data_IF_716303523643
#
_entry.id   IF_716303523643
#
_cell.length_a   1.000
_cell.length_b   1.000
_cell.length_c   1.000
_cell.angle_alpha   90.00
_cell.angle_beta   90.00
_cell.angle_gamma   90.00
#
_symmetry.space_group_name_H-M   'P 1'
#
loop_
_entity.id
_entity.type
_entity.pdbx_description
1 polymer ?
#
# COMPACT_ATOMS: atom_id res chain seq x y z
N UNK A 1 0.14 5.62 48.42
CA UNK A 1 -1.03 4.73 48.11
C UNK A 1 -1.78 5.39 46.96
N UNK A 2 -1.95 4.59 45.71
CA UNK A 2 -1.68 3.55 44.84
C UNK A 2 -1.71 4.00 44.00
N UNK A 3 -0.76 3.57 42.87
CA UNK A 3 -0.92 3.66 41.33
C UNK A 3 -1.34 2.45 40.71
N UNK A 4 -2.25 1.54 40.88
CA UNK A 4 -2.76 -0.13 40.92
C UNK A 4 -3.75 0.07 40.18
N UNK A 5 -4.45 0.56 39.37
CA UNK A 5 -5.47 0.07 38.19
C UNK A 5 -6.07 0.30 36.78
N UNK A 6 -4.60 1.17 36.23
CA UNK A 6 -4.73 1.82 34.88
C UNK A 6 -3.96 0.38 34.24
N UNK A 7 -3.57 -0.13 34.46
CA UNK A 7 -2.38 -1.78 34.16
C UNK A 7 -3.36 -3.08 34.12
N UNK A 8 -4.37 -2.82 34.86
CA UNK A 8 -5.21 -4.52 34.32
C UNK A 8 -6.39 -4.52 33.58
N UNK A 9 -6.62 -3.55 32.19
CA UNK A 9 -7.47 -3.44 31.22
C UNK A 9 -6.76 -3.96 30.35
N UNK A 10 -5.24 -3.38 29.81
CA UNK A 10 -4.42 -3.74 28.80
C UNK A 10 -3.93 -5.45 29.04
N UNK A 11 -3.85 -5.71 29.90
CA UNK A 11 -3.90 -7.29 29.95
C UNK A 11 -4.50 -8.31 29.57
N UNK A 12 -5.79 -7.66 29.27
CA UNK A 12 -7.16 -8.94 28.54
C UNK A 12 -7.15 -8.86 27.99
N UNK A 13 -6.48 -7.72 26.79
CA UNK A 13 -6.42 -7.38 25.57
C UNK A 13 -5.76 -8.65 24.48
N UNK A 14 -4.74 -8.86 25.24
CA UNK A 14 -3.65 -9.69 25.28
C UNK A 14 -4.16 -11.29 24.45
N UNK A 15 -5.18 -11.84 25.76
CA UNK A 15 -5.88 -13.59 25.61
C UNK A 15 -7.15 -13.57 24.95
N UNK A 16 -7.53 -12.50 23.96
CA UNK A 16 -8.69 -12.73 23.23
C UNK A 16 -8.25 -12.31 21.90
N UNK A 17 -6.64 -12.30 21.85
CA UNK A 17 -6.18 -12.57 20.30
C UNK A 17 -5.65 -14.24 19.67
N UNK A 18 -6.68 -14.99 21.06
CA UNK A 18 -6.34 -16.51 20.27
C UNK A 18 -7.53 -17.06 20.11
N UNK A 19 -8.48 -16.25 19.96
CA UNK A 19 -9.94 -16.41 19.61
C UNK A 19 -10.09 -16.25 18.19
N UNK A 20 -9.18 -16.27 17.50
CA UNK A 20 -9.10 -16.34 16.25
C UNK A 20 -10.29 -16.78 15.48
N UNK A 21 -11.30 -16.53 14.64
CA UNK A 21 -11.70 -16.21 14.18
C UNK A 21 -12.67 -17.48 13.98
N UNK A 22 -13.84 -17.96 14.88
CA UNK A 22 -14.62 -18.90 15.01
C UNK A 22 -15.55 -19.15 13.17
N UNK A 23 -15.05 -20.34 12.74
CA UNK A 23 -15.38 -20.91 11.74
C UNK A 23 -16.71 -20.45 10.65
N UNK A 24 -17.65 -20.33 11.84
CA UNK A 24 -19.16 -19.78 11.25
C UNK A 24 -19.10 -18.28 11.04
N UNK A 25 -18.03 -17.14 11.39
CA UNK A 25 -18.01 -16.06 10.98
C UNK A 25 -17.61 -15.75 9.49
N UNK A 26 -16.39 -16.72 9.29
CA UNK A 26 -15.78 -17.23 7.75
C UNK A 26 -17.14 -16.78 6.81
N UNK A 27 -17.96 -17.92 6.95
CA UNK A 27 -19.19 -18.29 6.09
C UNK A 27 -20.08 -17.39 5.34
N UNK A 28 -20.19 -16.18 6.52
CA UNK A 28 -21.25 -15.41 6.53
C UNK A 28 -20.71 -13.49 5.72
N UNK A 29 -19.30 -13.46 5.93
CA UNK A 29 -18.21 -12.58 5.08
C UNK A 29 -18.79 -12.15 4.13
N UNK A 30 -19.30 -11.71 3.04
CA UNK A 30 -19.58 -11.22 2.01
C UNK A 30 -17.92 -10.90 0.90
N UNK A 31 -18.00 -11.52 -0.15
CA UNK A 31 -17.01 -11.46 -0.98
C UNK A 31 -16.56 -9.78 -1.22
N UNK A 32 -15.73 -9.72 -0.35
CA UNK A 32 -15.22 -8.35 -0.52
C UNK A 32 -14.59 -8.13 1.07
N UNK A 33 -14.13 -8.24 2.12
CA UNK A 33 -14.09 -8.78 3.65
C UNK A 33 -12.66 -8.29 3.54
N UNK A 34 -11.76 -8.86 2.79
CA UNK A 34 -10.31 -9.13 2.56
C UNK A 34 -9.76 -7.79 2.55
N UNK A 35 -10.23 -6.76 2.00
CA UNK A 35 -9.74 -5.34 2.00
C UNK A 35 -9.70 -4.20 3.03
N UNK A 36 -10.48 -4.57 4.18
CA UNK A 36 -10.33 -3.90 5.72
C UNK A 36 -9.20 -4.23 6.98
N UNK A 37 -8.39 -5.22 6.43
CA UNK A 37 -7.08 -5.01 7.46
C UNK A 37 -6.36 -4.02 7.20
N UNK A 38 -6.14 -2.62 6.70
CA UNK A 38 -5.27 -1.36 6.33
C UNK A 38 -6.14 -0.15 7.21
N UNK A 39 -6.89 -0.39 7.31
CA UNK A 39 -7.33 0.94 7.95
C UNK A 39 -8.53 1.05 9.21
N UNK A 40 -8.37 2.10 10.21
CA UNK A 40 -8.92 1.93 11.30
C UNK A 40 -10.55 2.33 11.49
N UNK A 41 -11.16 0.87 11.06
CA UNK A 41 -12.25 1.14 11.20
C UNK A 41 -13.08 1.28 12.93
N UNK A 42 -14.11 2.21 12.88
CA UNK A 42 -14.53 2.17 14.46
C UNK A 42 -15.48 1.01 14.30
N UNK A 43 -16.00 0.73 15.39
CA UNK A 43 -16.63 -0.42 15.33
C UNK A 43 -17.98 0.53 16.27
N UNK A 44 -18.86 1.24 15.46
CA UNK A 44 -20.10 1.65 16.27
C UNK A 44 -21.06 0.34 16.12
N UNK A 45 -21.26 -0.19 17.49
CA UNK A 45 -22.83 -0.97 17.94
C UNK A 45 -23.47 0.06 18.70
N UNK A 46 -24.59 0.03 17.65
CA UNK A 46 -25.79 0.47 18.29
C UNK A 46 -26.79 -0.55 19.22
N UNK A 47 -26.70 -0.93 20.13
CA UNK A 47 -27.41 -2.14 20.69
C UNK A 47 -28.90 -2.01 20.93
N UNK A 48 -30.02 -2.48 20.06
CA UNK A 48 -30.84 -3.04 19.84
C UNK A 48 -31.68 -4.16 19.30
N UNK A 49 -31.39 -5.52 19.93
CA UNK A 49 -32.06 -7.00 19.18
C UNK A 49 -31.74 -7.52 17.90
N UNK A 50 -32.30 -8.71 17.45
CA UNK A 50 -31.71 -9.38 16.80
C UNK A 50 -31.66 -9.35 14.91
N UNK A 51 -30.93 -8.93 14.23
CA UNK A 51 -30.99 -8.87 13.05
C UNK A 51 -29.99 -7.79 12.42
N UNK A 52 -29.30 -7.63 12.87
CA UNK A 52 -27.87 -6.56 12.93
C UNK A 52 -26.84 -7.31 11.43
N UNK A 53 -26.93 -6.44 10.53
CA UNK A 53 -26.25 -6.25 9.41
C UNK A 53 -25.18 -5.59 9.66
N UNK A 54 -23.78 -6.18 9.60
CA UNK A 54 -22.67 -4.84 10.32
C UNK A 54 -22.47 -3.93 9.27
N UNK A 55 -22.67 -3.30 9.17
CA UNK A 55 -22.39 -1.76 8.05
C UNK A 55 -20.95 -0.87 8.37
N UNK A 56 -20.29 -1.69 7.31
CA UNK A 56 -18.84 -0.79 7.27
C UNK A 56 -19.40 0.81 7.02
N UNK A 57 -19.40 1.54 8.48
CA UNK A 57 -19.54 2.88 7.78
C UNK A 57 -18.10 3.31 7.46
N UNK A 58 -17.72 3.50 6.04
CA UNK A 58 -16.91 4.67 5.46
C UNK A 58 -16.91 6.13 6.22
N UNK A 59 -15.71 6.57 6.78
CA UNK A 59 -15.74 7.62 7.07
C UNK A 59 -16.41 8.60 6.14
N UNK A 60 -17.39 9.75 6.26
CA UNK A 60 -18.11 10.57 5.19
C UNK A 60 -16.67 11.26 4.34
N UNK A 61 -17.28 10.72 3.21
CA UNK A 61 -16.05 11.95 2.30
C UNK A 61 -16.06 13.13 2.42
N UNK A 62 -15.23 14.17 3.06
CA UNK A 62 -15.43 15.62 3.41
C UNK A 62 -14.15 16.05 3.79
N UNK A 63 -14.01 17.07 3.97
CA UNK A 63 -12.81 18.50 3.99
C UNK A 63 -11.61 17.31 5.10
N UNK A 64 -11.98 17.15 6.12
CA UNK A 64 -11.29 16.49 6.82
C UNK A 64 -10.74 14.92 6.56
N UNK A 65 -11.19 14.27 5.65
CA UNK A 65 -10.56 13.12 5.30
C UNK A 65 -9.48 13.19 4.20
N UNK A 66 -10.05 14.32 3.42
CA UNK A 66 -8.61 14.14 2.37
C UNK A 66 -7.95 15.40 3.36
N UNK A 67 -7.77 16.40 4.09
CA UNK A 67 -6.69 16.43 4.46
C UNK A 67 -5.83 15.36 5.40
N UNK A 68 -6.51 14.35 6.10
CA UNK A 68 -6.20 13.45 6.47
C UNK A 68 -5.50 12.19 5.46
N UNK A 69 -6.09 12.00 3.82
CA UNK A 69 -5.58 11.92 3.42
C UNK A 69 -4.22 12.90 2.51
N UNK A 70 -3.80 13.87 2.65
CA UNK A 70 -2.78 15.01 2.55
C UNK A 70 -1.54 14.66 3.63
N UNK A 71 -1.89 14.20 4.84
CA UNK A 71 -1.31 14.28 6.02
C UNK A 71 -0.66 13.11 5.74
N UNK A 72 -0.98 11.66 5.02
CA UNK A 72 -0.76 10.24 4.93
C UNK A 72 -0.11 10.32 3.35
N UNK A 73 -0.25 11.24 2.42
CA UNK A 73 0.48 10.96 1.34
C UNK A 73 1.72 11.87 1.83
N UNK A 74 1.79 12.71 2.18
CA UNK A 74 3.37 13.65 2.93
C UNK A 74 4.08 12.75 3.56
N UNK A 75 3.64 12.01 4.63
CA UNK A 75 4.53 11.01 5.46
C UNK A 75 5.14 10.10 4.26
N UNK A 76 4.39 9.60 3.54
CA UNK A 76 5.05 8.58 2.35
C UNK A 76 5.92 9.21 1.62
N UNK A 77 5.23 10.56 0.81
CA UNK A 77 6.36 11.04 0.49
C UNK A 77 8.01 11.43 0.97
N UNK A 78 7.59 11.66 1.89
CA UNK A 78 9.28 11.66 2.94
C UNK A 78 9.59 10.14 3.07
N UNK A 79 8.63 9.38 3.44
CA UNK A 79 9.80 7.74 3.05
C UNK A 79 10.11 7.25 2.11
N UNK A 80 9.48 7.68 1.16
CA UNK A 80 10.15 7.90 0.13
C UNK A 80 11.02 8.33 -1.02
N UNK A 81 11.15 9.51 -0.49
CA UNK A 81 12.06 10.41 -0.73
C UNK A 81 13.42 9.96 -0.85
N UNK A 82 14.18 10.77 -2.31
CA UNK A 82 15.54 10.27 -3.25
C UNK A 82 16.44 11.41 -3.07
N UNK A 83 15.89 12.83 -2.03
CA UNK A 83 16.49 13.86 -2.12
C UNK A 83 16.74 14.14 -0.18
N UNK A 84 17.62 14.68 0.45
CA UNK A 84 18.55 14.94 1.53
C UNK A 84 16.87 15.05 2.54
N UNK A 85 16.52 14.00 3.58
CA UNK A 85 14.79 13.53 4.37
C UNK A 85 15.27 15.29 5.02
N UNK A 86 15.96 16.14 5.68
CA UNK A 86 15.66 17.33 6.23
C UNK A 86 15.41 18.16 5.65
N UNK A 87 15.71 18.39 4.20
CA UNK A 87 14.58 19.31 3.15
C UNK A 87 13.17 19.14 3.03
N UNK A 88 13.32 18.11 2.69
CA UNK A 88 11.74 17.41 2.64
C UNK A 88 11.13 18.32 3.96
N UNK A 89 11.11 17.86 5.08
CA UNK A 89 11.14 18.15 6.19
C UNK A 89 11.34 19.65 6.39
N UNK A 90 11.96 20.52 6.19
CA UNK A 90 12.15 21.48 6.05
C UNK A 90 10.83 22.34 5.23
N UNK A 91 10.80 21.88 4.18
CA UNK A 91 10.23 22.61 2.92
C UNK A 91 8.85 22.17 3.38
N UNK A 92 7.96 21.16 4.38
CA UNK A 92 6.79 20.42 4.80
C UNK A 92 6.68 21.80 5.55
N UNK A 93 7.10 21.95 6.39
CA UNK A 93 7.10 23.24 7.37
C UNK A 93 7.04 24.82 6.86
N UNK A 94 7.61 25.00 5.64
CA UNK A 94 7.77 26.44 5.31
C UNK A 94 8.87 26.86 5.49
N UNK A 95 9.85 26.17 6.05
CA UNK A 95 11.02 26.51 5.99
C UNK A 95 12.19 26.14 4.82
N UNK A 96 11.81 27.07 3.56
CA UNK A 96 12.74 27.10 2.73
C UNK A 96 14.62 26.59 2.79
N UNK A 97 14.71 25.40 2.40
CA UNK A 97 16.12 25.16 2.73
C UNK A 97 16.36 24.63 0.99
N UNK A 98 17.57 24.76 0.55
CA UNK A 98 17.87 24.13 -0.72
C UNK A 98 19.28 23.29 -0.94
N UNK A 99 20.13 23.53 0.71
CA UNK A 99 21.33 23.05 0.51
C UNK A 99 21.15 21.77 1.64
N UNK A 100 21.75 20.42 0.90
CA UNK A 100 21.94 19.93 1.63
C UNK A 100 22.67 19.55 3.09
N UNK A 101 21.67 18.58 3.58
CA UNK A 101 22.04 18.28 5.02
C UNK A 101 23.27 18.01 5.11
N UNK A 102 23.91 17.02 4.35
CA UNK A 102 25.52 15.91 5.44
C UNK A 102 25.13 14.95 5.85
N UNK A 103 24.15 15.24 6.94
CA UNK A 103 23.81 14.39 7.95
C UNK A 103 22.55 13.26 8.06
N UNK A 104 21.98 12.94 7.01
CA UNK A 104 20.95 12.35 6.58
C UNK A 104 21.37 10.89 5.82
N UNK A 105 20.43 9.75 6.12
CA UNK A 105 20.77 8.34 5.20
C UNK A 105 21.25 8.73 4.17
N UNK A 106 20.32 9.29 2.80
CA UNK A 106 20.64 9.85 1.82
C UNK A 106 21.60 10.78 1.33
N UNK A 107 22.03 11.68 2.55
CA UNK A 107 22.99 12.37 2.22
C UNK A 107 24.57 11.62 2.61
N UNK A 108 24.22 10.61 3.05
CA UNK A 108 25.35 9.67 3.40
C UNK A 108 25.78 8.89 2.30
N UNK A 109 24.87 8.13 2.44
CA UNK A 109 24.94 7.01 1.13
C UNK A 109 23.64 7.16 -0.31
N UNK A 110 23.99 8.03 -0.65
CA UNK A 110 23.20 8.81 -1.88
C UNK A 110 22.77 7.79 -2.94
N UNK A 111 21.70 7.41 -3.17
CA UNK A 111 20.52 6.55 -4.19
C UNK A 111 21.31 6.44 -5.71
N UNK A 112 21.86 5.58 -6.30
CA UNK A 112 22.41 4.82 -7.43
C UNK A 112 21.38 4.87 -8.49
N UNK A 113 21.36 6.56 -9.02
CA UNK A 113 20.39 6.88 -9.85
C UNK A 113 21.11 5.89 -11.86
N UNK A 114 20.29 5.16 -12.54
CA UNK A 114 20.73 4.87 -13.85
C UNK A 114 19.53 5.37 -14.36
N UNK A 115 20.13 5.38 -15.76
CA UNK A 115 19.30 5.43 -17.07
C UNK A 115 17.87 4.25 -17.36
N UNK A 116 16.49 4.62 -17.02
CA UNK A 116 15.47 4.02 -17.14
C UNK A 116 15.21 3.93 -18.29
N UNK A 117 15.28 4.76 -19.33
CA UNK A 117 14.46 5.13 -19.90
C UNK A 117 14.37 4.19 -21.30
N UNK A 118 14.98 3.27 -21.31
CA UNK A 118 14.47 1.79 -22.59
C UNK A 118 13.63 1.10 -21.35
N UNK A 119 13.21 1.20 -19.93
CA UNK A 119 12.77 0.19 -18.70
C UNK A 119 11.56 0.58 -19.33
N UNK A 120 11.39 2.05 -19.15
CA UNK A 120 10.51 2.76 -19.19
C UNK A 120 9.42 2.68 -20.49
N UNK A 121 9.83 2.42 -21.38
CA UNK A 121 10.12 2.47 -22.60
C UNK A 121 9.27 0.69 -22.98
N UNK A 122 9.89 -0.08 -22.57
CA UNK A 122 9.44 -1.39 -22.83
C UNK A 122 7.99 -1.25 -21.38
N UNK A 123 7.77 -1.17 -20.15
CA UNK A 123 7.16 -0.60 -19.68
C UNK A 123 5.87 0.16 -20.34
N UNK A 124 5.71 0.83 -20.78
CA UNK A 124 4.85 1.60 -21.55
C UNK A 124 4.72 1.14 -22.68
N UNK A 125 4.98 0.42 -23.60
CA UNK A 125 4.93 -0.51 -25.10
C UNK A 125 4.27 -1.74 -24.09
N UNK A 126 4.46 -2.31 -23.32
CA UNK A 126 3.81 -3.50 -22.99
C UNK A 126 2.29 -3.15 -22.42
N UNK A 127 2.20 -2.36 -21.58
CA UNK A 127 0.51 -1.72 -20.81
C UNK A 127 -0.31 -1.37 -22.76
N UNK A 128 0.42 -0.49 -23.45
CA UNK A 128 -0.42 -0.50 -24.27
C UNK A 128 -0.88 -1.83 -25.51
N UNK A 129 -0.04 -2.67 -25.36
CA UNK A 129 -0.27 -3.95 -26.05
C UNK A 129 -1.01 -5.06 -25.51
N UNK A 130 -1.39 -4.95 -24.13
CA UNK A 130 -2.10 -5.55 -23.39
C UNK A 130 -3.17 -4.72 -23.42
N UNK A 131 -3.57 -3.79 -23.67
CA UNK A 131 -5.34 -3.01 -23.85
C UNK A 131 -5.16 -2.45 -22.27
N UNK A 132 -4.56 -2.09 -21.70
CA UNK A 132 -4.44 -1.04 -20.48
C UNK A 132 -5.92 -2.30 -19.32
N UNK A 133 -5.69 -3.58 -19.74
CA UNK A 133 -6.54 -4.28 -18.70
C UNK A 133 -6.51 -5.02 -17.99
N UNK A 134 -4.86 -5.11 -17.65
CA UNK A 134 -4.37 -5.92 -16.86
C UNK A 134 -3.37 -5.05 -15.34
N UNK A 135 -3.26 -5.74 -14.87
CA UNK A 135 -2.61 -4.85 -13.38
C UNK A 135 -1.44 -5.00 -12.95
N UNK A 136 -0.13 -4.35 -12.53
CA UNK A 136 0.81 -4.34 -12.53
C UNK A 136 1.54 -6.02 -12.22
N UNK A 137 1.01 -6.61 -11.74
CA UNK A 137 1.68 -8.08 -11.51
C UNK A 137 1.55 -9.06 -12.51
N UNK A 138 0.57 -8.84 -13.85
CA UNK A 138 0.69 -9.61 -14.97
C UNK A 138 1.33 -8.38 -15.84
N UNK A 139 1.50 -7.66 -15.97
CA UNK A 139 2.65 -6.56 -17.08
C UNK A 139 3.63 -7.17 -16.59
N UNK A 140 4.30 -7.28 -15.28
CA UNK A 140 5.58 -7.64 -14.93
C UNK A 140 6.01 -9.09 -15.68
N UNK A 141 4.99 -10.12 -15.06
CA UNK A 141 5.21 -10.99 -15.67
C UNK A 141 4.92 -11.44 -17.60
N UNK A 142 4.73 -10.90 -17.94
CA UNK A 142 4.80 -10.83 -19.72
C UNK A 142 6.25 -9.70 -19.90
N UNK A 143 6.86 -9.29 -19.37
CA UNK A 143 7.73 -8.23 -19.76
C UNK A 143 9.06 -9.18 -19.24
N UNK A 144 8.69 -10.25 -17.94
CA UNK A 144 9.67 -11.51 -17.52
C UNK A 144 9.67 -12.73 -18.19
N UNK A 145 8.48 -12.63 -19.59
CA UNK A 145 8.40 -13.54 -20.26
C UNK A 145 8.43 -15.02 -19.49
N UNK A 146 7.39 -15.18 -18.42
CA UNK A 146 6.99 -15.71 -17.24
C UNK A 146 5.83 -17.07 -18.13
N UNK A 147 6.14 -18.15 -18.03
CA UNK A 147 5.55 -19.49 -18.23
C UNK A 147 4.02 -19.47 -17.65
N UNK A 148 3.61 -18.37 -17.60
CA UNK A 148 1.85 -18.91 -17.07
C UNK A 148 0.66 -19.04 -18.20
N UNK A 149 -0.07 -19.91 -17.57
CA UNK A 149 -1.50 -20.24 -18.44
C UNK A 149 -2.07 -19.17 -19.40
N UNK A 150 -2.38 -18.35 -18.56
CA UNK A 150 -3.05 -16.78 -18.63
C UNK A 150 -2.60 -16.19 -19.74
N UNK A 151 -0.96 -16.09 -19.93
CA UNK A 151 -0.67 -15.49 -20.79
C UNK A 151 -0.26 -15.93 -22.02
N UNK A 152 -0.47 -17.02 -21.98
CA UNK A 152 -0.87 -18.02 -23.09
C UNK A 152 -2.20 -17.90 -23.93
N UNK A 153 -3.36 -18.11 -22.84
CA UNK A 153 -4.47 -18.11 -23.49
C UNK A 153 -4.84 -17.32 -23.86
N UNK A 154 -4.16 -15.64 -23.25
CA UNK A 154 -4.58 -14.21 -24.04
C UNK A 154 -3.75 -13.79 -25.59
N UNK A 155 -2.81 -14.95 -25.71
CA UNK A 155 -1.72 -14.94 -26.84
C UNK A 155 -0.61 -13.91 -26.50
N UNK A 156 -0.37 -13.55 -25.39
CA UNK A 156 0.79 -12.29 -24.56
C UNK A 156 2.08 -13.37 -25.37
N UNK A 157 2.09 -14.53 -25.14
CA UNK A 157 3.54 -15.13 -25.49
C UNK A 157 3.83 -14.81 -27.02
N UNK A 158 2.94 -14.42 -27.72
CA UNK A 158 3.93 -13.81 -29.01
C UNK A 158 3.82 -12.60 -29.24
N UNK A 159 3.62 -12.06 -27.98
CA UNK A 159 4.20 -10.50 -28.51
C UNK A 159 5.72 -10.06 -28.41
N UNK A 160 5.77 -9.05 -29.10
CA UNK A 160 7.65 -8.83 -28.95
C UNK A 160 7.72 -8.47 -27.94
N UNK A 161 7.02 -7.74 -27.00
CA UNK A 161 7.68 -6.97 -25.64
C UNK A 161 7.72 -8.22 -24.78
N UNK A 162 7.22 -9.76 -24.72
CA UNK A 162 7.32 -10.98 -24.66
C UNK A 162 8.61 -11.11 -23.95
N UNK A 163 9.55 -11.26 -22.31
CA UNK A 163 10.72 -11.57 -22.36
C UNK A 163 11.78 -10.63 -22.00
N UNK A 164 11.61 -9.66 -23.00
CA UNK A 164 12.25 -8.29 -23.04
C UNK A 164 13.33 -8.01 -21.65
N UNK A 165 12.63 -8.24 -20.76
CA UNK A 165 12.89 -7.83 -18.75
C UNK A 165 13.50 -9.19 -18.75
N UNK A 166 13.77 -10.33 -19.27
CA UNK A 166 14.40 -11.19 -18.89
C UNK A 166 15.86 -11.23 -17.88
N UNK A 167 16.39 -10.16 -18.15
CA UNK A 167 17.88 -9.91 -17.54
C UNK A 167 17.66 -9.21 -16.37
N UNK A 168 16.48 -8.87 -15.90
CA UNK A 168 16.76 -7.70 -14.77
C UNK A 168 16.40 -8.20 -13.82
N UNK A 169 16.94 -8.62 -12.27
CA UNK A 169 16.53 -8.87 -11.00
C UNK A 169 15.72 -8.73 -10.60
N UNK A 170 14.45 -9.34 -9.91
CA UNK A 170 13.67 -8.60 -9.25
C UNK A 170 14.29 -7.50 -8.06
#
# INVERSE_FOLDING_TARGET
MGINQTLTYVSSCISISRAILNPTIRKRAAPGATDCLRKPCYFTIRLIWPGYVVVWKRNPAGQLQDIERHKLNAMGAFAEAQTCRRLVLLNYFGEGRQEPCGNCDICLDPPKQYDGLNDAQIALSTIGRVNQRFGMGYVVEVIRGANNQRIRDFGHDKLKVYGMGREKKP
#
